data_IF_776920811872
#
_entry.id   IF_776920811872
#
_cell.length_a   1.000
_cell.length_b   1.000
_cell.length_c   1.000
_cell.angle_alpha   90.00
_cell.angle_beta   90.00
_cell.angle_gamma   90.00
#
_symmetry.space_group_name_H-M   'P 1'
#
loop_
_entity.id
_entity.type
_entity.pdbx_description
1 polymer ?
#
# COMPACT_ATOMS: atom_id res chain seq x y z
N UNK A 1 3.21 2.26 7.06
CA UNK A 1 2.06 3.81 6.83
C UNK A 1 2.64 4.73 6.81
N UNK A 2 3.19 5.61 7.72
CA UNK A 2 4.01 6.81 7.54
C UNK A 2 4.65 7.40 6.41
N UNK A 3 5.08 6.95 5.66
CA UNK A 3 6.19 7.54 4.05
C UNK A 3 4.92 7.24 3.20
N UNK A 4 3.73 6.54 2.83
CA UNK A 4 2.70 6.28 1.87
C UNK A 4 1.81 7.82 2.14
N UNK A 5 1.68 8.10 3.53
CA UNK A 5 0.57 9.03 3.73
C UNK A 5 1.64 10.35 3.22
N UNK A 6 2.65 10.59 3.94
CA UNK A 6 3.93 11.64 3.44
C UNK A 6 3.95 11.77 1.86
N UNK A 7 4.00 10.69 0.98
CA UNK A 7 3.89 10.94 -0.27
C UNK A 7 3.04 11.30 -1.15
N UNK A 8 1.52 10.62 -0.10
CA UNK A 8 0.49 10.53 -1.14
C UNK A 8 0.14 12.36 -0.65
N UNK A 9 0.45 12.99 0.52
CA UNK A 9 0.31 14.32 0.91
C UNK A 9 0.76 15.12 0.11
N UNK A 10 2.30 15.15 -0.18
CA UNK A 10 3.04 15.88 -1.11
C UNK A 10 2.65 15.71 -2.46
N UNK A 11 1.52 14.30 -3.00
CA UNK A 11 1.37 14.26 -4.38
C UNK A 11 -0.12 15.40 -4.41
N UNK A 12 -0.97 15.36 -3.89
CA UNK A 12 -1.92 16.14 -3.11
C UNK A 12 -1.51 18.00 -3.22
N UNK A 13 -0.36 18.34 -3.45
CA UNK A 13 0.17 19.17 -3.15
C UNK A 13 -0.50 20.67 -1.60
N UNK A 14 -0.52 19.08 -0.42
CA UNK A 14 -0.40 19.80 1.08
C UNK A 14 0.56 20.76 1.38
N UNK A 15 -0.23 21.43 2.23
CA UNK A 15 1.30 22.13 3.02
C UNK A 15 1.94 21.55 3.64
N UNK A 16 3.32 22.21 4.21
CA UNK A 16 4.35 21.18 4.68
C UNK A 16 3.99 21.05 6.34
N UNK A 17 3.11 21.44 7.04
CA UNK A 17 2.71 21.52 8.47
C UNK A 17 1.57 20.26 8.25
N UNK A 18 0.50 20.39 7.13
CA UNK A 18 -0.03 18.93 7.18
C UNK A 18 0.00 17.85 6.63
N UNK A 19 1.54 17.71 5.85
CA UNK A 19 2.62 16.52 5.80
C UNK A 19 3.57 16.35 7.06
N UNK A 20 3.55 17.30 8.06
CA UNK A 20 4.25 16.79 9.28
C UNK A 20 3.38 16.41 10.67
N UNK A 21 2.49 16.55 10.47
CA UNK A 21 0.27 16.32 10.96
C UNK A 21 0.44 14.70 10.20
N UNK A 22 0.83 14.66 9.70
CA UNK A 22 0.26 13.30 8.46
C UNK A 22 1.42 12.18 8.52
N UNK A 23 2.84 12.66 8.77
CA UNK A 23 3.87 11.56 9.15
C UNK A 23 3.69 11.30 10.39
N UNK A 24 3.12 12.31 11.34
CA UNK A 24 3.27 11.83 12.88
C UNK A 24 2.38 10.95 13.15
N UNK A 25 0.78 11.45 12.00
CA UNK A 25 -0.31 10.50 12.49
C UNK A 25 0.27 8.85 11.61
N UNK A 26 0.84 8.73 10.71
CA UNK A 26 1.16 7.64 10.51
C UNK A 26 2.02 6.73 10.85
N UNK A 27 2.93 7.54 11.69
CA UNK A 27 3.86 7.17 13.04
C UNK A 27 3.03 6.29 14.03
N UNK A 28 2.31 6.93 14.12
CA UNK A 28 1.86 7.32 15.63
C UNK A 28 0.23 6.50 15.96
N UNK A 29 -0.52 6.54 14.81
CA UNK A 29 -1.92 5.98 14.70
C UNK A 29 -2.25 4.82 15.35
N UNK A 30 -1.27 3.79 15.67
CA UNK A 30 -1.06 2.51 15.71
C UNK A 30 -0.70 2.33 17.05
N UNK A 31 0.20 2.95 17.82
CA UNK A 31 0.67 3.58 19.20
C UNK A 31 0.21 2.26 20.59
N UNK A 32 -1.60 2.81 20.21
CA UNK A 32 -1.94 1.19 21.22
C UNK A 32 -2.34 0.02 20.87
N UNK A 33 -1.79 -0.29 20.09
CA UNK A 33 -1.55 -1.80 19.76
C UNK A 33 -0.84 -2.00 20.65
N UNK A 34 0.59 -1.57 21.88
CA UNK A 34 1.13 -1.97 22.81
C UNK A 34 -0.10 -2.34 23.88
N UNK A 35 -0.76 -1.99 23.96
CA UNK A 35 -1.87 -2.09 25.12
C UNK A 35 -2.67 -3.53 24.89
N UNK A 36 -2.63 -3.97 23.54
CA UNK A 36 -3.25 -5.12 23.22
C UNK A 36 -2.66 -6.56 24.07
N UNK A 37 -3.41 -7.61 24.33
CA UNK A 37 -3.16 -8.68 25.07
C UNK A 37 -2.24 -9.17 23.74
N UNK A 38 -1.04 -10.16 24.88
CA UNK A 38 0.09 -10.50 23.46
C UNK A 38 -0.54 -11.98 22.71
N UNK A 39 -1.62 -12.28 23.31
CA UNK A 39 -1.92 -13.64 22.77
C UNK A 39 -2.99 -12.89 21.39
N UNK A 40 -3.12 -11.83 21.07
CA UNK A 40 -3.78 -11.04 20.12
C UNK A 40 -3.05 -10.95 19.06
N UNK A 41 -1.76 -10.51 19.73
CA UNK A 41 -0.63 -9.87 18.36
C UNK A 41 0.22 -11.17 18.21
N UNK A 42 0.00 -11.95 18.70
CA UNK A 42 0.89 -13.29 18.00
C UNK A 42 0.20 -14.20 17.66
N UNK A 43 -1.21 -14.35 17.41
CA UNK A 43 -2.41 -15.09 16.90
C UNK A 43 -1.69 -15.64 15.87
N UNK A 44 -2.05 -16.85 15.31
CA UNK A 44 -1.29 -17.44 14.28
C UNK A 44 -3.28 -18.02 13.65
N UNK A 45 -3.53 -17.13 12.86
CA UNK A 45 -4.78 -17.32 12.11
C UNK A 45 -5.80 -16.25 11.93
N UNK A 46 -6.94 -16.48 11.49
CA UNK A 46 -7.68 -15.14 11.99
C UNK A 46 -8.45 -15.24 13.08
N UNK A 47 -8.68 -14.07 13.62
CA UNK A 47 -9.16 -13.81 14.74
C UNK A 47 -11.02 -14.07 14.78
N UNK A 48 -11.15 -14.24 15.74
CA UNK A 48 -12.49 -14.30 15.90
C UNK A 48 -13.34 -13.25 16.06
N UNK A 49 -14.47 -13.50 16.18
CA UNK A 49 -15.49 -11.89 16.48
C UNK A 49 -14.57 -11.46 17.74
N UNK A 50 -15.04 -11.96 19.27
CA UNK A 50 -14.84 -11.30 20.71
C UNK A 50 -13.19 -10.86 20.26
N UNK A 51 -12.14 -11.56 19.72
CA UNK A 51 -10.68 -11.01 19.20
C UNK A 51 -10.20 -10.03 18.45
N UNK A 52 -11.42 -9.94 17.41
CA UNK A 52 -11.63 -8.84 16.77
C UNK A 52 -12.06 -7.42 17.32
N UNK A 53 -12.99 -7.52 18.45
CA UNK A 53 -13.49 -6.59 19.15
C UNK A 53 -12.38 -6.42 20.15
N UNK A 54 -11.71 -7.42 21.05
CA UNK A 54 -10.48 -6.95 21.38
C UNK A 54 -9.44 -5.99 20.82
N UNK A 55 -8.87 -6.80 19.81
CA UNK A 55 -7.91 -5.90 18.47
C UNK A 55 -8.58 -4.73 18.04
N UNK A 56 -9.62 -4.35 17.76
CA UNK A 56 -10.27 -3.18 17.49
C UNK A 56 -9.82 -2.04 18.84
N UNK A 57 -10.11 -2.37 20.09
CA UNK A 57 -9.79 -1.26 21.13
C UNK A 57 -8.15 -0.58 20.76
N UNK A 58 -7.76 -0.85 20.21
CA UNK A 58 -5.89 -0.31 19.78
C UNK A 58 -6.55 1.37 19.65
N UNK A 59 -7.47 1.63 18.79
CA UNK A 59 -7.71 2.87 18.17
C UNK A 59 -7.89 3.41 19.41
N UNK A 60 -8.87 3.25 20.11
CA UNK A 60 -9.13 4.27 21.84
C UNK A 60 -7.62 4.08 22.58
N UNK A 61 -7.56 3.33 22.63
CA UNK A 61 -5.70 3.22 23.06
C UNK A 61 -4.60 4.16 22.57
N UNK A 62 -5.06 4.19 21.12
CA UNK A 62 -4.09 4.91 20.59
C UNK A 62 -4.41 6.55 21.34
N UNK A 63 -5.49 6.67 21.05
CA UNK A 63 -6.08 8.30 21.30
C UNK A 63 -5.92 8.75 22.94
N UNK A 64 -6.31 7.16 23.70
CA UNK A 64 -5.14 7.90 25.32
C UNK A 64 -4.25 8.31 25.25
N UNK A 65 -3.36 7.41 24.86
CA UNK A 65 -1.74 7.44 25.14
C UNK A 65 -1.37 8.78 24.17
N UNK A 66 -2.09 9.10 23.11
CA UNK A 66 -1.75 10.64 22.12
C UNK A 66 -2.31 11.27 22.67
N UNK A 67 -2.88 11.15 23.71
CA UNK A 67 -3.95 12.75 24.85
C UNK A 67 -2.62 12.72 25.90
N UNK A 68 -2.44 11.79 26.48
CA UNK A 68 -1.61 11.68 27.59
C UNK A 68 -0.27 12.58 27.41
N UNK A 69 0.13 12.12 26.10
CA UNK A 69 1.70 12.87 25.74
C UNK A 69 1.71 14.12 25.76
N UNK A 70 2.81 14.99 26.08
CA UNK A 70 3.36 16.25 26.38
C UNK A 70 3.66 16.14 24.94
N UNK A 71 3.52 17.58 24.21
CA UNK A 71 4.26 17.95 23.01
C UNK A 71 3.95 17.86 21.61
N UNK A 72 2.70 16.78 21.80
CA UNK A 72 2.19 16.02 20.13
C UNK A 72 0.81 17.47 19.70
N UNK A 73 0.84 17.13 18.47
CA UNK A 73 -0.01 17.89 17.90
C UNK A 73 -1.60 18.00 18.48
N UNK A 74 -2.46 18.85 18.85
CA UNK A 74 -4.17 19.08 19.74
C UNK A 74 -4.80 17.92 18.58
N UNK A 75 -4.42 18.14 17.17
CA UNK A 75 -5.83 16.76 16.06
C UNK A 75 -4.68 15.71 16.45
N UNK A 76 -3.73 15.56 16.37
CA UNK A 76 -3.61 14.21 16.61
C UNK A 76 -4.51 12.99 16.61
N UNK A 77 -4.93 12.91 18.06
CA UNK A 77 -5.44 12.22 18.57
C UNK A 77 -6.71 11.98 17.72
N UNK A 78 -7.69 13.06 18.00
CA UNK A 78 -9.13 13.04 16.83
C UNK A 78 -8.85 12.30 15.69
N UNK A 79 -7.56 12.73 14.88
CA UNK A 79 -6.93 11.57 13.73
C UNK A 79 -6.51 10.16 13.53
N UNK A 80 -5.96 10.13 15.15
CA UNK A 80 -5.97 8.49 15.15
C UNK A 80 -6.81 7.64 15.23
N UNK A 81 -8.34 8.23 15.55
CA UNK A 81 -9.55 7.59 15.34
C UNK A 81 -10.05 7.09 13.95
N UNK A 82 -9.26 8.23 12.87
CA UNK A 82 -10.20 7.89 11.52
C UNK A 82 -9.83 6.65 10.67
N UNK A 83 -8.68 6.52 10.72
CA UNK A 83 -8.10 5.12 10.12
C UNK A 83 -8.47 4.13 9.97
N UNK A 84 -9.44 3.46 10.99
CA UNK A 84 -10.30 2.72 10.61
C UNK A 84 -11.52 2.95 10.30
N UNK A 85 -11.94 3.96 10.13
CA UNK A 85 -12.90 4.63 9.65
C UNK A 85 -13.15 4.56 7.67
N UNK A 86 -14.63 3.86 7.61
CA UNK A 86 -14.72 3.33 5.96
C UNK A 86 -15.85 4.62 5.75
N UNK A 87 -16.05 4.41 4.37
CA UNK A 87 -16.80 5.82 3.69
C UNK A 87 -18.20 5.64 3.65
N UNK A 88 -18.86 4.49 3.48
CA UNK A 88 -19.88 3.80 3.50
C UNK A 88 -20.14 3.66 5.31
N UNK A 89 -19.88 3.56 6.22
CA UNK A 89 -19.75 3.51 7.40
C UNK A 89 -19.47 2.21 8.47
N UNK A 90 -18.93 1.49 7.44
CA UNK A 90 -18.51 -0.14 8.40
C UNK A 90 -17.79 -0.62 8.98
N UNK A 91 -16.77 1.02 8.99
CA UNK A 91 -15.46 1.09 9.71
C UNK A 91 -15.80 1.26 11.38
N UNK A 92 -14.95 1.32 11.63
CA UNK A 92 -14.95 1.34 13.03
C UNK A 92 -13.75 2.60 13.99
N UNK A 93 -13.61 3.19 15.35
CA UNK A 93 -14.94 3.05 16.55
C UNK A 93 -16.00 3.56 16.02
N UNK A 94 -16.47 4.80 15.43
CA UNK A 94 -17.55 5.17 15.91
C UNK A 94 -18.35 5.17 14.09
N UNK A 95 -18.07 4.32 13.51
CA UNK A 95 -19.21 4.14 12.15
C UNK A 95 -19.36 5.48 11.20
N UNK A 96 -18.13 6.30 11.58
CA UNK A 96 -18.52 7.68 10.48
C UNK A 96 -18.34 7.53 9.23
N UNK A 97 -19.19 8.20 8.27
CA UNK A 97 -19.87 7.97 6.70
C UNK A 97 -18.99 9.60 6.29
N UNK A 98 -18.86 9.44 4.81
CA UNK A 98 -18.99 10.51 3.71
C UNK A 98 -17.86 11.69 4.40
N UNK A 99 -18.10 12.80 4.05
CA UNK A 99 -17.19 13.97 4.46
C UNK A 99 -16.75 14.10 6.13
N UNK A 100 -17.96 12.98 6.80
CA UNK A 100 -17.11 12.98 8.36
C UNK A 100 -16.15 12.48 8.95
N UNK A 101 -15.75 11.66 7.81
CA UNK A 101 -14.05 11.53 8.10
C UNK A 101 -12.84 12.05 7.77
N UNK A 102 -13.18 13.52 6.95
CA UNK A 102 -12.48 14.25 6.20
C UNK A 102 -11.61 13.60 5.20
N UNK A 103 -10.64 14.33 5.06
CA UNK A 103 -9.41 14.30 4.17
C UNK A 103 -8.12 13.35 4.65
N UNK A 104 -7.93 13.78 5.94
CA UNK A 104 -6.89 13.23 6.76
C UNK A 104 -7.19 11.68 7.05
N UNK A 105 -8.20 11.36 7.90
CA UNK A 105 -8.83 10.06 7.59
C UNK A 105 -8.58 9.13 6.32
N UNK A 106 -9.53 9.83 5.41
CA UNK A 106 -9.29 9.23 4.19
C UNK A 106 -8.00 8.81 3.58
N UNK A 107 -6.97 9.85 3.88
CA UNK A 107 -5.62 9.34 3.35
C UNK A 107 -5.32 8.61 4.41
N UNK A 108 -5.32 8.84 5.41
CA UNK A 108 -4.90 6.89 6.58
C UNK A 108 -5.72 6.11 6.23
N UNK A 109 -7.15 5.71 6.06
CA UNK A 109 -7.31 4.28 5.37
C UNK A 109 -6.88 3.86 4.79
N UNK A 110 -6.74 4.79 3.32
CA UNK A 110 -6.60 4.48 2.30
C UNK A 110 -4.66 3.62 2.37
N UNK A 111 -3.92 4.68 3.17
CA UNK A 111 -2.35 4.08 3.24
C UNK A 111 -2.48 3.01 4.69
N UNK A 112 -3.51 3.02 5.29
CA UNK A 112 -2.95 1.85 5.94
C UNK A 112 -3.42 0.58 5.83
N UNK A 113 -4.20 0.52 4.76
CA UNK A 113 -5.08 -0.70 3.48
C UNK A 113 -4.00 -0.99 3.35
N UNK A 114 -3.35 -0.45 2.85
CA UNK A 114 -2.40 -0.53 1.46
C UNK A 114 -0.72 -1.05 1.96
N UNK A 115 -0.42 -0.63 2.99
CA UNK A 115 0.23 -1.45 3.85
C UNK A 115 0.21 -2.41 4.71
N UNK A 116 -1.19 -3.06 4.72
CA UNK A 116 -1.44 -4.32 5.38
C UNK A 116 -1.71 -5.01 4.47
N UNK A 117 -2.31 -4.83 3.12
CA UNK A 117 -1.95 -5.91 2.21
C UNK A 117 -1.06 -6.28 1.28
N UNK A 118 0.00 -5.44 1.74
CA UNK A 118 0.85 -5.38 0.87
C UNK A 118 2.59 -5.67 1.91
N UNK A 119 2.17 -6.05 3.25
CA UNK A 119 3.08 -6.38 4.06
C UNK A 119 2.65 -8.00 4.10
N UNK A 120 4.06 -8.70 4.06
CA UNK A 120 4.19 -9.59 4.55
C UNK A 120 3.65 -10.16 6.40
N UNK A 121 2.76 -11.32 6.36
CA UNK A 121 1.77 -11.27 7.58
C UNK A 121 2.33 -13.06 8.07
N UNK A 122 2.57 -13.38 9.20
CA UNK A 122 2.17 -15.04 9.34
C UNK A 122 1.47 -15.58 9.21
N UNK A 123 0.03 -15.13 9.12
CA UNK A 123 -1.11 -15.86 8.53
C UNK A 123 -1.64 -15.51 7.05
N UNK A 124 -0.92 -14.51 6.31
CA UNK A 124 -1.42 -14.41 5.10
C UNK A 124 -0.08 -13.95 4.14
N UNK A 125 -0.22 -14.42 2.94
CA UNK A 125 0.75 -14.05 2.30
C UNK A 125 0.50 -12.45 1.61
N UNK A 126 1.36 -11.61 1.75
CA UNK A 126 1.40 -10.74 1.15
C UNK A 126 0.97 -10.31 -0.67
N UNK A 127 0.24 -9.52 -0.47
CA UNK A 127 -0.59 -9.13 -2.46
C UNK A 127 0.72 -8.31 -2.68
N UNK A 128 0.36 -8.56 -3.72
CA UNK A 128 1.57 -7.72 -5.16
C UNK A 128 1.07 -6.30 -5.33
N UNK A 129 2.01 -5.13 -4.85
CA UNK A 129 1.53 -3.85 -5.15
C UNK A 129 0.38 -3.31 -5.70
N UNK A 130 0.59 -4.08 -7.21
CA UNK A 130 -0.75 -4.04 -7.83
C UNK A 130 -1.71 -4.55 -7.56
N UNK A 131 -1.89 -5.78 -6.75
CA UNK A 131 -3.04 -6.45 -6.38
C UNK A 131 -3.60 -5.73 -5.30
N UNK A 132 -2.78 -5.17 -4.66
CA UNK A 132 -3.22 -4.43 -3.31
C UNK A 132 -3.92 -3.20 -4.26
N UNK A 133 -3.50 -2.58 -4.90
CA UNK A 133 -3.70 -1.31 -5.78
C UNK A 133 -5.55 -1.48 -6.50
N UNK A 134 -5.11 -2.91 -6.77
CA UNK A 134 -6.45 -3.03 -7.47
C UNK A 134 -7.76 -3.51 -6.77
N UNK A 135 -7.29 -3.83 -5.86
CA UNK A 135 -8.17 -4.52 -4.13
C UNK A 135 -8.68 -2.99 -4.28
N UNK A 136 -8.05 -2.04 -3.89
CA UNK A 136 -8.87 -0.10 -3.37
C UNK A 136 -9.21 0.57 -4.67
N UNK A 137 -8.87 0.10 -5.73
CA UNK A 137 -9.99 0.57 -6.91
C UNK A 137 -11.31 -0.22 -6.62
N UNK A 138 -11.24 -1.34 -6.84
CA UNK A 138 -12.89 -2.05 -6.52
C UNK A 138 -13.56 -1.40 -5.21
N UNK A 139 -13.07 -1.64 -4.29
CA UNK A 139 -13.67 -0.62 -2.62
C UNK A 139 -14.07 0.87 -2.94
N UNK A 140 -13.21 1.57 -4.20
CA UNK A 140 -13.62 3.09 -4.47
C UNK A 140 -15.11 3.46 -4.30
N UNK A 141 -15.63 4.31 -3.81
CA UNK A 141 -16.79 4.55 -3.89
C UNK A 141 -17.77 3.33 -2.56
N UNK A 142 -16.95 2.73 -1.76
CA UNK A 142 -17.31 1.93 -0.84
C UNK A 142 -16.80 2.13 0.14
N UNK A 143 -15.76 1.09 0.57
CA UNK A 143 -15.19 1.46 1.27
C UNK A 143 -14.37 2.78 1.95
N UNK A 144 -13.59 3.20 0.85
CA UNK A 144 -12.98 4.32 0.72
C UNK A 144 -13.37 5.41 -0.50
N UNK A 145 -13.14 6.62 -0.32
CA UNK A 145 -13.37 7.31 -1.18
C UNK A 145 -12.73 7.21 -2.43
N UNK A 146 -13.72 7.79 -3.84
CA UNK A 146 -13.17 7.57 -4.74
C UNK A 146 -12.47 8.07 -5.80
N UNK A 147 -12.56 9.55 -5.23
CA UNK A 147 -11.51 10.42 -5.74
C UNK A 147 -9.93 9.91 -5.63
N UNK A 148 -10.02 10.44 -4.26
CA UNK A 148 -8.82 10.09 -3.26
C UNK A 148 -7.67 8.64 -3.05
N UNK A 149 -8.83 7.38 -3.76
CA UNK A 149 -7.90 5.80 -4.17
C UNK A 149 -7.59 6.14 -5.72
N UNK A 150 -8.14 6.78 -6.41
CA UNK A 150 -7.78 6.93 -7.86
C UNK A 150 -6.13 7.83 -8.02
N UNK A 151 -6.37 9.35 -6.90
CA UNK A 151 -5.06 9.66 -6.70
C UNK A 151 -4.32 9.09 -5.84
N UNK A 152 -4.65 8.13 -5.29
CA UNK A 152 -3.28 7.68 -4.46
C UNK A 152 -2.53 6.45 -5.64
N UNK A 153 -3.39 5.53 -6.35
CA UNK A 153 -3.22 4.79 -7.50
C UNK A 153 -2.28 5.84 -8.57
N UNK A 154 -2.72 7.07 -9.02
CA UNK A 154 -1.59 7.77 -9.58
C UNK A 154 -0.40 7.70 -9.03
N UNK A 155 -0.11 8.62 -7.60
CA UNK A 155 0.62 8.72 -6.80
C UNK A 155 1.78 7.45 -6.68
N UNK A 156 1.45 6.23 -6.33
CA UNK A 156 1.87 5.10 -6.29
C UNK A 156 2.40 4.41 -7.57
N UNK A 157 1.57 5.18 -8.64
CA UNK A 157 2.07 4.44 -9.78
C UNK A 157 1.44 2.85 -9.94
N UNK A 158 0.80 2.39 -11.41
CA UNK A 158 0.05 0.97 -11.45
C UNK A 158 1.17 0.12 -11.26
N UNK A 159 2.71 0.06 -11.60
CA UNK A 159 3.68 -0.55 -11.25
C UNK A 159 4.51 -0.08 -10.47
N UNK A 160 4.29 -0.22 -9.00
CA UNK A 160 5.43 0.06 -8.26
C UNK A 160 7.03 -0.10 -8.27
N UNK A 161 7.97 0.56 -8.32
CA UNK A 161 8.96 -0.11 -8.43
C UNK A 161 9.11 -1.05 -7.22
N UNK A 162 9.74 -2.11 -7.54
CA UNK A 162 10.30 -3.78 -7.30
C UNK A 162 8.81 -4.56 -7.30
N UNK A 163 7.90 -3.88 -8.32
CA UNK A 163 7.01 -5.06 -8.42
C UNK A 163 7.08 -5.93 -9.60
N UNK A 164 7.05 -7.09 -9.14
CA UNK A 164 7.56 -8.38 -10.20
C UNK A 164 6.03 -8.47 -11.19
N UNK A 165 6.37 -8.50 -12.41
CA UNK A 165 5.35 -8.53 -13.63
C UNK A 165 6.02 -9.64 -14.66
N UNK A 166 4.86 -10.44 -15.06
CA UNK A 166 4.58 -11.29 -16.19
C UNK A 166 5.10 -10.39 -17.69
N UNK A 167 5.96 -10.20 -18.54
CA UNK A 167 5.54 -9.88 -19.85
C UNK A 167 4.70 -10.60 -20.75
N UNK A 168 4.23 -10.30 -21.71
CA UNK A 168 3.51 -10.70 -22.87
C UNK A 168 4.21 -12.01 -23.21
N UNK A 169 5.66 -11.86 -23.77
CA UNK A 169 6.18 -12.62 -23.69
C UNK A 169 6.40 -14.40 -22.96
N UNK A 170 5.82 -13.99 -21.93
CA UNK A 170 6.07 -15.07 -20.80
C UNK A 170 7.73 -14.88 -20.24
N UNK A 171 8.13 -14.20 -20.08
CA UNK A 171 9.51 -13.75 -18.91
C UNK A 171 9.02 -12.64 -17.94
N UNK A 172 9.88 -12.88 -17.12
CA UNK A 172 9.78 -12.25 -15.51
C UNK A 172 10.56 -11.36 -15.67
N UNK A 173 9.94 -10.27 -14.93
CA UNK A 173 10.38 -8.69 -14.73
C UNK A 173 10.62 -8.14 -13.38
N UNK A 174 11.45 -7.09 -12.70
CA UNK A 174 11.08 -6.32 -12.20
C UNK A 174 10.87 -5.20 -12.35
N UNK A 175 9.74 -4.32 -12.16
CA UNK A 175 9.98 -3.01 -12.38
C UNK A 175 11.18 -1.79 -11.42
N UNK A 176 12.10 -1.22 -12.27
CA UNK A 176 13.28 -0.82 -12.08
C UNK A 176 12.99 1.07 -11.80
N UNK A 177 12.04 1.35 -12.89
CA UNK A 177 11.74 3.20 -12.90
C UNK A 177 10.53 2.83 -13.02
N UNK A 178 9.13 4.22 -12.34
CA UNK A 178 7.85 4.32 -12.92
C UNK A 178 7.93 5.16 -14.16
N UNK A 179 6.91 5.23 -14.90
CA UNK A 179 6.76 6.15 -16.15
C UNK A 179 5.66 7.00 -15.65
N UNK A 180 5.57 8.26 -14.84
CA UNK A 180 4.53 9.24 -14.36
C UNK A 180 3.78 9.93 -15.27
N UNK A 181 4.00 9.32 -16.89
CA UNK A 181 3.22 10.28 -17.98
C UNK A 181 2.70 8.77 -18.62
N UNK A 182 2.90 7.79 -18.84
CA UNK A 182 2.50 6.40 -19.60
C UNK A 182 3.07 5.56 -18.75
N UNK A 183 1.45 4.83 -17.47
CA UNK A 183 1.83 4.50 -16.05
C UNK A 183 1.92 2.80 -15.94
N UNK A 184 1.44 2.57 -17.93
CA UNK A 184 1.65 1.23 -18.21
C UNK A 184 2.97 0.68 -18.98
N UNK A 185 4.27 1.84 -18.78
CA UNK A 185 5.29 1.70 -19.93
C UNK A 185 6.21 2.19 -18.57
N UNK A 186 6.55 1.06 -17.51
CA UNK A 186 7.70 1.48 -16.96
C UNK A 186 8.95 0.84 -17.35
N UNK A 187 10.03 1.09 -16.73
CA UNK A 187 10.81 0.29 -17.08
C UNK A 187 11.51 -0.60 -16.53
N UNK A 188 11.45 -2.11 -17.01
CA UNK A 188 11.76 -3.44 -16.74
C UNK A 188 12.76 -4.20 -16.90
N UNK A 189 13.41 -4.62 -15.48
CA UNK A 189 14.63 -5.30 -15.40
C UNK A 189 14.04 -7.30 -15.48
N UNK A 190 14.52 -7.48 -17.12
CA UNK A 190 13.87 -8.98 -16.90
C UNK A 190 14.89 -9.62 -16.05
N UNK A 191 14.25 -10.38 -15.40
CA UNK A 191 15.21 -11.67 -14.21
C UNK A 191 15.06 -13.43 -14.58
N UNK A 192 13.86 -13.57 -15.23
CA UNK A 192 13.98 -14.98 -15.53
C UNK A 192 13.06 -14.88 -17.25
N UNK A 193 13.84 -15.79 -17.73
CA UNK A 193 13.24 -16.34 -19.28
C UNK A 193 11.85 -16.68 -18.97
N UNK A 194 11.12 -17.30 -20.24
CA UNK A 194 10.26 -17.61 -20.89
C UNK A 194 9.90 -18.89 -20.12
N UNK A 195 10.98 -19.29 -19.97
CA UNK A 195 11.24 -21.09 -19.55
C UNK A 195 11.18 -21.14 -17.92
N UNK A 196 11.04 -20.12 -16.63
CA UNK A 196 11.89 -19.73 -16.10
C UNK A 196 12.94 -19.80 -15.24
N UNK A 197 13.83 -19.77 -15.98
CA UNK A 197 15.15 -19.88 -15.71
C UNK A 197 15.88 -18.40 -15.70
N UNK A 198 16.85 -18.13 -14.82
CA UNK A 198 17.32 -16.70 -14.72
C UNK A 198 18.10 -16.55 -15.73
N UNK A 199 18.23 -15.02 -15.79
CA UNK A 199 18.42 -14.28 -17.00
C UNK A 199 19.54 -13.79 -16.80
N UNK A 200 21.28 -14.14 -16.82
CA UNK A 200 22.54 -12.78 -17.18
C UNK A 200 22.80 -13.00 -18.25
N UNK A 201 23.50 -11.77 -18.89
CA UNK A 201 23.20 -10.39 -17.73
C UNK A 201 21.90 -9.72 -18.35
N UNK A 202 20.92 -9.43 -16.95
CA UNK A 202 19.78 -8.93 -17.02
C UNK A 202 19.81 -7.94 -18.49
N UNK A 203 18.41 -8.15 -18.85
CA UNK A 203 17.71 -7.48 -20.10
C UNK A 203 16.97 -6.18 -19.40
N UNK A 204 17.53 -4.56 -19.35
CA UNK A 204 16.55 -3.76 -19.62
C UNK A 204 15.88 -3.33 -19.94
N UNK A 205 14.63 -3.28 -19.98
CA UNK A 205 13.21 -2.83 -21.42
C UNK A 205 12.63 -1.25 -20.66
N UNK A 206 13.01 -0.71 -21.49
CA UNK A 206 12.16 0.46 -21.07
C UNK A 206 10.99 0.53 -22.46
N UNK A 207 9.76 0.39 -21.59
CA UNK A 207 8.78 0.19 -22.27
C UNK A 207 7.86 1.18 -23.38
N UNK A 208 8.46 2.23 -22.95
CA UNK A 208 7.63 3.11 -23.35
C UNK A 208 8.27 3.82 -24.86
N UNK A 209 9.89 3.00 -25.06
CA UNK A 209 10.42 2.99 -25.98
C UNK A 209 9.86 2.02 -27.24
N UNK A 210 8.43 0.86 -26.35
CA UNK A 210 7.65 0.00 -27.35
C UNK A 210 9.05 -0.91 -28.17
N UNK A 211 9.80 -1.74 -27.02
CA UNK A 211 10.62 -2.68 -27.69
C UNK A 211 9.81 -4.05 -27.69
N UNK A 212 10.13 -4.42 -28.86
CA UNK A 212 9.72 -5.75 -29.72
C UNK A 212 9.98 -6.92 -29.15
N UNK A 213 8.53 -7.65 -28.70
CA UNK A 213 8.83 -8.89 -27.87
C UNK A 213 8.57 -9.98 -29.20
N UNK A 214 8.28 -9.63 -29.81
CA UNK A 214 8.26 -9.89 -31.77
C UNK A 214 7.88 -9.39 -32.68
N UNK A 215 8.46 -9.70 -33.78
CA UNK A 215 8.62 -9.03 -34.53
C UNK A 215 7.21 -7.93 -35.34
N UNK A 216 5.78 -8.44 -34.70
CA UNK A 216 4.52 -7.30 -35.15
C UNK A 216 3.96 -6.79 -33.40
N UNK A 217 4.33 -7.43 -31.98
CA UNK A 217 4.27 -7.30 -30.69
C UNK A 217 5.26 -6.73 -29.91
N UNK A 218 4.64 -5.22 -29.29
CA UNK A 218 6.12 -4.64 -28.59
C UNK A 218 5.53 -5.83 -26.86
N UNK A 219 6.40 -5.14 -26.12
CA UNK A 219 6.41 -5.72 -24.86
C UNK A 219 5.43 -5.25 -24.55
N UNK A 220 4.51 -5.73 -23.29
CA UNK A 220 3.50 -5.11 -22.09
C UNK A 220 3.57 -6.04 -21.04
N UNK A 221 3.28 -5.60 -20.32
CA UNK A 221 2.99 -6.07 -18.83
C UNK A 221 1.69 -6.83 -19.11
N UNK A 222 1.90 -8.59 -18.60
CA UNK A 222 0.64 -8.89 -19.20
C UNK A 222 -0.24 -9.04 -17.87
N UNK A 223 0.72 -9.36 -16.74
CA UNK A 223 0.14 -9.62 -14.98
C UNK A 223 1.12 -8.87 -13.96
N UNK A 224 0.87 -8.73 -12.44
CA UNK A 224 1.99 -8.61 -11.79
C UNK A 224 1.68 -10.26 -10.76
N UNK A 225 2.77 -10.28 -11.02
CA UNK A 225 3.38 -11.92 -9.58
C UNK A 225 3.61 -11.13 -8.22
N UNK A 226 3.25 -12.14 -7.28
CA UNK A 226 3.40 -12.41 -6.02
C UNK A 226 4.86 -12.31 -6.08
N UNK A 227 5.89 -11.55 -5.16
CA UNK A 227 7.09 -12.06 -4.65
C UNK A 227 7.85 -13.10 -4.38
N UNK A 228 6.93 -13.81 -4.00
CA UNK A 228 7.44 -15.33 -3.27
C UNK A 228 7.38 -16.71 -4.79
N UNK A 229 7.20 -15.58 -6.10
CA UNK A 229 7.49 -16.86 -7.15
C UNK A 229 8.73 -16.03 -7.62
N UNK A 230 9.69 -14.96 -7.54
CA UNK A 230 10.82 -15.40 -7.31
C UNK A 230 11.24 -16.01 -6.82
N UNK A 231 12.57 -17.21 -7.46
CA UNK A 231 13.70 -17.88 -6.71
C UNK A 231 14.68 -16.84 -6.61
N UNK A 232 14.87 -15.74 -7.14
CA UNK A 232 15.96 -14.85 -7.39
C UNK A 232 15.29 -13.36 -5.70
N UNK A 233 16.19 -13.84 -5.01
CA UNK A 233 16.10 -12.44 -3.85
C UNK A 233 16.29 -11.26 -4.38
N UNK A 234 15.47 -10.38 -4.49
CA UNK A 234 15.28 -8.81 -5.34
C UNK A 234 16.45 -8.01 -4.56
N UNK A 235 17.31 -8.26 -3.47
CA UNK A 235 18.28 -7.53 -3.00
C UNK A 235 19.54 -8.07 -3.34
N UNK A 236 19.69 -8.92 -4.19
CA UNK A 236 20.96 -9.53 -4.77
C UNK A 236 20.68 -8.52 -6.21
N UNK A 237 20.13 -8.26 -6.55
CA UNK A 237 19.82 -7.42 -7.88
C UNK A 237 20.46 -5.78 -8.29
N UNK A 238 19.78 -5.19 -6.79
CA UNK A 238 20.20 -3.56 -6.72
C UNK A 238 21.45 -3.24 -6.14
N UNK A 239 21.98 -4.42 -5.60
CA UNK A 239 23.77 -4.13 -5.38
C UNK A 239 24.83 -4.09 -6.29
#
# INVERSE_FOLDING_TARGET
>A
VSIYMLVFARYLELAREELELLGLLGLLQDVGKTRLPAAIMEKQGPLTEEETAIARQHVEYSVEILKATPGLPERLPALAMLHHERQDGSGYPRGLKGDQIGLFGSIAAIADSFDALTAARPYAEALSPSSALSYLYKERGLGYHSDLVEQFIQCVGVFPVGAVVELNSGEVGIVITQNLVRRLKPRVMVVLDAQGHPMRPHKILDLDKDPKASPEEPYRIRRSLEQSRLQVDPRELFL
#
